data_IF_179052125001
#
_entry.id   IF_179052125001
#
_cell.length_a   1.000
_cell.length_b   1.000
_cell.length_c   1.000
_cell.angle_alpha   90.00
_cell.angle_beta   90.00
_cell.angle_gamma   90.00
#
_symmetry.space_group_name_H-M   'P 1'
#
loop_
_entity.id
_entity.type
_entity.pdbx_description
1 polymer ?
#
# COMPACT_ATOMS: atom_id res chain seq x y z
N UNK A 1 7.51 -10.46 19.24
CA UNK A 1 6.01 -10.58 18.65
C UNK A 1 6.07 -10.05 16.85
N UNK A 2 5.76 -11.03 16.11
CA UNK A 2 4.31 -10.88 15.84
C UNK A 2 3.89 -12.16 15.19
N UNK A 3 4.36 -13.46 15.31
CA UNK A 3 4.27 -14.79 14.61
C UNK A 3 2.87 -14.91 14.47
N UNK A 4 1.98 -14.86 15.35
CA UNK A 4 0.69 -15.26 15.65
C UNK A 4 -0.20 -13.93 14.24
N UNK A 5 0.00 -13.30 13.98
CA UNK A 5 -0.84 -11.76 13.05
C UNK A 5 -0.11 -12.26 11.50
N UNK A 6 0.85 -13.00 11.34
CA UNK A 6 1.65 -13.26 10.14
C UNK A 6 0.68 -14.44 9.43
N UNK A 7 0.07 -15.42 10.58
CA UNK A 7 -1.21 -16.28 10.24
C UNK A 7 -3.03 -15.59 10.24
N UNK A 8 -2.93 -14.40 10.79
CA UNK A 8 -3.98 -13.49 10.22
C UNK A 8 -3.15 -12.42 9.22
N UNK A 9 -3.00 -13.02 7.87
CA UNK A 9 -2.14 -12.02 7.20
C UNK A 9 -3.03 -12.03 6.04
N UNK A 10 -3.62 -11.12 5.37
CA UNK A 10 -4.87 -11.16 4.38
C UNK A 10 -5.03 -11.72 3.51
N UNK A 11 -2.98 -12.22 3.04
CA UNK A 11 -3.29 -13.29 1.95
C UNK A 11 -3.24 -14.83 2.40
N UNK A 12 -2.69 -15.10 3.79
CA UNK A 12 -2.84 -16.43 4.15
C UNK A 12 -4.31 -16.70 4.53
N UNK A 13 -5.05 -15.74 5.10
CA UNK A 13 -6.62 -16.04 4.98
C UNK A 13 -7.43 -15.98 4.52
N UNK A 14 -6.78 -15.76 3.14
CA UNK A 14 -7.79 -15.27 1.60
C UNK A 14 -7.28 -16.95 0.88
N UNK A 15 -5.88 -16.99 0.90
CA UNK A 15 -5.49 -18.01 -0.07
C UNK A 15 -5.96 -19.10 0.86
N UNK A 16 -5.88 -19.88 1.29
CA UNK A 16 -6.41 -21.30 1.78
C UNK A 16 -8.18 -21.47 1.79
N UNK A 17 -8.86 -20.66 2.14
CA UNK A 17 -10.17 -20.75 2.14
C UNK A 17 -10.76 -20.74 0.04
N UNK A 18 -9.80 -20.14 -0.43
CA UNK A 18 -10.17 -19.79 -1.64
C UNK A 18 -10.17 -21.07 -2.18
N UNK A 19 -9.15 -21.71 -1.74
CA UNK A 19 -8.91 -23.09 -2.47
C UNK A 19 -7.55 -23.38 -2.79
N UNK A 20 -6.35 -22.64 -2.37
CA UNK A 20 -4.88 -22.70 -2.43
C UNK A 20 -4.28 -23.17 -2.07
N UNK A 21 -2.79 -23.50 -2.01
CA UNK A 21 -2.17 -24.10 -0.99
C UNK A 21 -1.20 -23.32 -0.85
N UNK A 22 -0.75 -23.13 0.54
CA UNK A 22 0.07 -21.90 1.13
C UNK A 22 1.52 -22.31 1.13
N UNK A 23 2.45 -22.06 1.03
CA UNK A 23 3.91 -21.85 1.97
C UNK A 23 4.03 -20.70 2.53
N UNK A 24 4.48 -21.16 3.61
CA UNK A 24 5.06 -20.01 4.54
C UNK A 24 6.50 -19.88 4.83
N UNK A 25 7.16 -18.88 4.67
CA UNK A 25 8.46 -19.22 4.88
C UNK A 25 8.51 -17.76 6.15
N UNK A 26 9.10 -18.19 7.50
CA UNK A 26 9.51 -17.20 8.93
C UNK A 26 11.25 -17.20 8.64
N UNK A 27 12.07 -16.31 8.98
CA UNK A 27 13.09 -16.21 9.52
C UNK A 27 13.08 -16.88 10.96
N UNK A 28 14.24 -17.75 11.10
CA UNK A 28 14.41 -18.00 12.57
C UNK A 28 14.00 -17.74 13.70
N UNK A 29 14.19 -17.02 14.07
CA UNK A 29 13.74 -15.63 15.11
C UNK A 29 12.23 -15.37 15.24
N UNK A 30 11.46 -15.89 14.83
CA UNK A 30 10.07 -15.44 14.93
C UNK A 30 9.26 -17.08 14.12
N UNK A 31 10.10 -18.15 13.71
CA UNK A 31 9.39 -19.11 12.80
C UNK A 31 8.95 -20.26 14.50
N UNK A 32 8.83 -20.26 15.28
CA UNK A 32 8.48 -21.66 16.01
C UNK A 32 6.88 -21.36 16.42
N UNK A 33 6.19 -20.53 16.42
CA UNK A 33 4.84 -20.89 16.33
C UNK A 33 3.96 -20.84 15.15
N UNK A 34 4.76 -20.45 13.93
CA UNK A 34 4.25 -21.01 12.69
C UNK A 34 5.03 -22.30 12.73
N UNK A 35 5.90 -23.00 12.76
CA UNK A 35 6.34 -24.30 12.82
C UNK A 35 4.91 -25.60 13.40
N UNK A 36 4.67 -24.80 14.62
CA UNK A 36 3.73 -25.38 15.76
C UNK A 36 2.38 -25.01 15.24
N UNK A 37 1.96 -24.25 14.41
CA UNK A 37 0.72 -24.36 13.38
C UNK A 37 0.47 -25.23 12.63
N UNK A 38 1.90 -25.42 11.89
CA UNK A 38 2.11 -26.60 10.59
C UNK A 38 1.76 -28.07 10.86
N UNK A 39 2.52 -28.15 12.61
CA UNK A 39 2.14 -29.83 13.20
C UNK A 39 0.90 -29.29 13.57
N UNK A 40 0.00 -28.81 13.67
CA UNK A 40 -1.49 -28.91 14.54
C UNK A 40 -1.96 -28.81 13.32
N UNK A 41 -1.73 -28.30 11.79
CA UNK A 41 -2.76 -28.62 10.98
C UNK A 41 -2.96 -29.74 10.19
N UNK A 42 -2.04 -30.69 10.34
CA UNK A 42 -2.40 -32.58 10.64
C UNK A 42 -3.06 -32.42 11.96
N UNK A 43 -3.11 -32.02 13.06
CA UNK A 43 -3.79 -33.12 14.29
C UNK A 43 -4.81 -32.07 13.72
N UNK A 44 -5.92 -32.73 14.00
CA UNK A 44 -7.18 -32.49 14.03
C UNK A 44 -8.05 -30.98 13.34
N UNK A 45 -7.45 -30.50 12.63
CA UNK A 45 -7.79 -29.45 11.93
C UNK A 45 -8.44 -30.11 10.27
N UNK A 46 -7.57 -31.71 9.84
CA UNK A 46 -8.16 -32.38 8.61
C UNK A 46 -7.88 -31.25 7.38
N UNK A 47 -6.75 -30.65 7.64
CA UNK A 47 -6.13 -29.96 6.16
C UNK A 47 -5.52 -30.93 5.44
N UNK A 48 -5.73 -31.37 4.23
CA UNK A 48 -4.96 -31.96 3.60
C UNK A 48 -3.66 -32.04 3.27
N UNK A 49 -2.77 -33.29 3.26
CA UNK A 49 -0.96 -33.07 3.43
C UNK A 49 -1.00 -31.92 2.08
N UNK A 50 0.02 -31.06 2.15
CA UNK A 50 0.60 -30.35 1.53
C UNK A 50 -0.36 -29.11 0.80
N UNK A 51 -1.41 -28.94 1.55
CA UNK A 51 -2.28 -27.61 1.83
C UNK A 51 -1.57 -26.32 2.06
N UNK A 52 -0.86 -26.72 3.53
CA UNK A 52 -0.23 -25.82 4.36
C UNK A 52 1.61 -25.94 4.40
N UNK A 53 2.08 -25.41 3.96
CA UNK A 53 3.26 -25.73 4.24
C UNK A 53 4.08 -24.74 5.01
N UNK A 54 5.01 -25.16 6.43
CA UNK A 54 5.73 -23.89 7.10
C UNK A 54 7.16 -24.23 6.84
N UNK A 55 8.32 -22.79 6.14
CA UNK A 55 9.77 -23.52 6.37
C UNK A 55 9.94 -22.63 7.16
N UNK A 56 11.56 -22.84 8.05
CA UNK A 56 12.22 -21.71 8.75
C UNK A 56 13.65 -21.77 8.31
N UNK A 57 14.18 -20.06 7.55
CA UNK A 57 15.37 -20.22 6.92
C UNK A 57 15.66 -18.99 6.70
N UNK A 58 16.87 -18.86 6.02
CA UNK A 58 17.46 -17.55 6.11
C UNK A 58 16.97 -17.06 4.81
N UNK A 59 16.95 -15.70 4.21
CA UNK A 59 16.28 -14.56 3.88
C UNK A 59 16.47 -15.08 2.20
N UNK A 60 17.51 -15.70 1.69
CA UNK A 60 18.05 -16.17 -0.35
C UNK A 60 16.82 -17.08 0.03
N UNK A 61 16.04 -18.00 0.85
CA UNK A 61 14.81 -18.56 0.58
C UNK A 61 13.84 -18.10 -0.41
N UNK A 62 13.62 -16.92 0.07
CA UNK A 62 12.37 -15.65 -0.29
C UNK A 62 12.55 -15.73 -1.62
N UNK A 63 14.44 -15.40 -2.09
CA UNK A 63 14.54 -15.04 -3.48
C UNK A 63 14.00 -16.43 -4.21
N UNK A 64 14.15 -17.65 -3.79
CA UNK A 64 14.29 -18.58 -4.45
C UNK A 64 12.81 -18.89 -4.60
N UNK A 65 12.33 -18.62 -3.61
CA UNK A 65 10.27 -18.81 -3.84
C UNK A 65 9.55 -18.27 -4.80
N UNK A 66 10.22 -16.89 -5.09
CA UNK A 66 9.93 -15.65 -6.06
C UNK A 66 10.08 -16.28 -7.29
N UNK A 67 11.27 -16.71 -7.33
CA UNK A 67 11.61 -17.42 -9.17
C UNK A 67 11.13 -18.77 -9.34
N UNK A 68 10.58 -19.01 -8.30
CA UNK A 68 9.66 -20.53 -8.35
C UNK A 68 9.07 -20.80 -9.48
N UNK A 69 9.04 -21.49 -10.76
CA UNK A 69 7.78 -21.71 -11.52
C UNK A 69 6.48 -22.06 -11.50
N UNK A 70 6.52 -22.92 -10.43
CA UNK A 70 5.26 -23.25 -9.84
C UNK A 70 4.58 -22.53 -8.96
N UNK A 71 5.17 -21.45 -8.12
CA UNK A 71 4.65 -20.88 -7.58
C UNK A 71 3.81 -19.59 -8.18
N UNK A 72 2.15 -19.45 -7.70
CA UNK A 72 1.50 -19.00 -8.27
C UNK A 72 2.10 -17.49 -7.43
N UNK A 73 2.07 -17.30 -6.78
CA UNK A 73 1.93 -15.76 -6.03
C UNK A 73 2.53 -16.02 -4.53
N UNK A 74 3.11 -14.78 -4.87
CA UNK A 74 4.39 -14.24 -3.20
C UNK A 74 3.65 -13.26 -2.90
N UNK A 75 3.18 -13.70 -1.34
CA UNK A 75 2.80 -12.41 -0.66
C UNK A 75 4.12 -12.15 0.36
N UNK A 76 4.54 -10.81 0.74
CA UNK A 76 5.79 -10.27 1.45
C UNK A 76 5.38 -9.40 2.87
N UNK A 77 5.46 -9.48 3.76
CA UNK A 77 5.39 -8.86 5.45
C UNK A 77 6.79 -8.69 6.06
N UNK A 78 6.91 -7.27 5.75
CA UNK A 78 8.37 -6.75 6.56
C UNK A 78 8.62 -5.98 5.67
N UNK A 79 9.76 -4.92 6.33
CA UNK A 79 10.42 -3.52 6.07
C UNK A 79 10.93 -4.23 4.33
N UNK A 80 10.53 -3.17 3.35
CA UNK A 80 11.04 -2.76 2.05
C UNK A 80 12.39 -3.44 2.15
N UNK A 81 13.27 -4.41 1.41
CA UNK A 81 14.96 -4.23 0.93
C UNK A 81 14.76 -3.79 -0.15
N UNK A 82 15.61 -2.59 -0.75
CA UNK A 82 15.81 -2.17 -1.60
C UNK A 82 15.83 -3.17 -3.19
N UNK A 83 15.91 -4.36 -2.71
CA UNK A 83 16.26 -5.31 -3.47
C UNK A 83 14.69 -5.88 -4.13
N UNK A 84 13.70 -6.03 -3.20
CA UNK A 84 11.96 -6.64 -4.14
C UNK A 84 11.20 -5.29 -4.27
N UNK A 85 11.87 -4.11 -3.66
CA UNK A 85 11.28 -2.95 -4.72
C UNK A 85 11.61 -2.62 -6.32
N UNK A 86 12.99 -3.07 -6.67
CA UNK A 86 13.18 -3.25 -7.97
C UNK A 86 12.54 -3.73 -8.53
N UNK A 87 11.78 -4.86 -8.03
CA UNK A 87 11.49 -6.25 -9.10
C UNK A 87 9.80 -6.16 -9.01
N UNK A 88 8.83 -5.63 -8.86
CA UNK A 88 7.71 -4.90 -8.60
C UNK A 88 7.38 -4.35 -10.15
N UNK A 89 7.85 -3.71 -10.77
CA UNK A 89 8.12 -2.79 -11.70
C UNK A 89 8.67 -3.97 -12.92
N UNK A 90 8.89 -5.07 -13.14
CA UNK A 90 9.12 -5.96 -14.05
C UNK A 90 8.71 -7.25 -14.35
N UNK A 91 7.89 -7.53 -14.12
CA UNK A 91 7.00 -8.68 -14.01
C UNK A 91 5.76 -9.21 -14.91
N UNK A 92 5.64 -9.38 -15.82
CA UNK A 92 4.35 -8.87 -16.50
C UNK A 92 3.16 -9.64 -15.92
N UNK A 93 3.15 -10.87 -15.08
CA UNK A 93 2.08 -11.57 -14.91
C UNK A 93 1.91 -12.15 -12.78
N UNK A 94 3.36 -11.91 -12.11
CA UNK A 94 3.13 -12.46 -11.31
C UNK A 94 3.76 -11.82 -9.69
N UNK A 95 3.39 -10.18 -9.73
CA UNK A 95 3.66 -9.19 -8.78
C UNK A 95 3.65 -9.57 -7.36
N UNK A 96 4.85 -9.75 -6.18
CA UNK A 96 4.09 -9.85 -4.89
C UNK A 96 3.02 -8.74 -4.72
N UNK A 97 1.95 -9.70 -3.86
CA UNK A 97 0.82 -9.09 -3.06
C UNK A 97 1.67 -8.52 -1.92
N UNK A 98 2.04 -7.30 -2.08
CA UNK A 98 2.36 -6.26 -0.51
C UNK A 98 1.61 -5.96 0.82
N UNK A 99 1.20 -7.17 1.42
CA UNK A 99 0.19 -7.27 2.31
C UNK A 99 0.30 -7.02 3.72
N UNK A 100 0.09 -6.19 4.81
CA UNK A 100 0.09 -6.16 5.62
C UNK A 100 1.28 -4.75 6.57
N UNK A 101 0.78 -4.60 7.59
CA UNK A 101 1.13 -3.42 8.33
C UNK A 101 2.53 -4.18 9.17
N UNK A 102 3.90 -4.02 8.91
CA UNK A 102 4.67 -4.39 9.70
C UNK A 102 5.96 -3.69 9.40
N UNK A 103 5.86 -2.77 8.78
CA UNK A 103 7.18 -1.97 8.79
C UNK A 103 7.31 -0.36 8.46
N UNK A 104 6.04 0.05 9.13
CA UNK A 104 6.00 2.26 8.97
C UNK A 104 5.12 2.18 10.10
N UNK A 105 5.42 3.09 10.70
CA UNK A 105 4.91 4.28 11.88
C UNK A 105 3.02 4.61 11.12
N UNK A 106 2.85 4.74 12.49
CA UNK A 106 1.19 4.93 12.22
C UNK A 106 1.17 6.54 12.67
N UNK A 107 0.55 7.64 11.64
CA UNK A 107 -0.13 8.66 12.43
C UNK A 107 -1.38 8.82 12.48
N UNK A 108 -1.77 9.95 13.78
CA UNK A 108 -2.56 10.15 14.50
C UNK A 108 -2.99 11.21 14.27
N UNK A 109 -4.06 11.97 13.68
CA UNK A 109 -4.53 12.93 13.63
C UNK A 109 -5.87 13.23 14.93
N UNK A 110 -5.27 14.26 15.95
CA UNK A 110 -6.42 15.02 16.78
C UNK A 110 -6.54 16.07 16.50
N UNK A 111 -7.90 16.03 16.19
CA UNK A 111 -8.54 17.62 16.18
C UNK A 111 -9.27 17.63 17.05
N UNK A 112 -9.97 19.55 17.11
CA UNK A 112 -10.75 20.36 18.09
C UNK A 112 -11.97 19.40 18.78
N UNK A 113 -12.21 18.79 18.07
CA UNK A 113 -13.85 18.45 18.62
C UNK A 113 -13.40 16.86 19.01
N UNK A 114 -12.18 16.46 19.08
CA UNK A 114 -12.01 14.61 19.64
C UNK A 114 -12.03 14.91 20.92
N UNK A 115 -12.94 13.15 21.17
CA UNK A 115 -12.47 12.69 22.76
C UNK A 115 -11.26 12.73 22.84
N UNK A 116 -10.73 13.40 23.43
CA UNK A 116 -9.09 13.06 24.15
C UNK A 116 -8.81 12.36 24.96
N UNK A 117 -9.81 11.06 25.67
CA UNK A 117 -9.68 10.25 26.55
C UNK A 117 -9.37 8.89 25.74
N UNK A 118 -10.48 8.94 25.13
CA UNK A 118 -10.57 7.69 23.94
C UNK A 118 -9.29 8.14 23.78
N UNK A 119 -8.94 9.06 22.56
CA UNK A 119 -7.83 9.07 21.68
C UNK A 119 -6.36 8.88 22.59
N UNK A 120 -6.17 9.50 23.93
CA UNK A 120 -4.78 9.39 24.22
C UNK A 120 -4.60 7.78 24.73
N UNK A 121 -5.79 6.81 25.34
CA UNK A 121 -5.42 5.35 25.71
C UNK A 121 -5.90 4.53 24.59
N UNK A 122 -6.50 4.92 23.65
CA UNK A 122 -5.91 4.34 21.74
C UNK A 122 -4.79 4.64 21.40
N UNK A 123 -4.01 5.32 21.44
CA UNK A 123 -2.27 5.93 20.92
C UNK A 123 -1.69 5.02 22.01
N UNK A 124 -1.58 4.87 23.84
CA UNK A 124 -1.43 4.06 24.21
C UNK A 124 -0.95 3.00 24.28
N UNK A 125 -2.07 2.66 24.14
CA UNK A 125 -2.47 0.83 23.63
C UNK A 125 -1.82 0.17 22.31
N UNK A 126 -1.11 0.71 21.61
CA UNK A 126 -0.91 0.62 20.26
C UNK A 126 0.84 0.86 19.98
N UNK A 127 1.10 2.16 20.67
CA UNK A 127 2.22 2.71 20.20
C UNK A 127 3.60 1.74 21.05
N UNK A 128 3.29 0.88 21.84
CA UNK A 128 4.66 -0.31 22.12
C UNK A 128 5.15 -0.72 20.76
N UNK A 129 4.55 -1.09 20.30
CA UNK A 129 4.61 -2.26 19.24
C UNK A 129 5.04 -1.62 17.74
N UNK A 130 5.13 -0.35 17.88
CA UNK A 130 5.45 0.66 16.09
C UNK A 130 5.19 2.01 16.67
N UNK A 131 6.41 2.76 16.36
CA UNK A 131 6.51 4.21 16.70
C UNK A 131 5.33 4.55 16.10
N UNK A 132 4.39 5.99 16.64
CA UNK A 132 3.60 6.76 16.66
C UNK A 132 3.89 8.09 16.30
N UNK A 133 3.50 8.88 15.33
CA UNK A 133 3.53 10.32 15.24
C UNK A 133 2.15 10.84 15.22
N UNK A 134 2.05 11.78 16.12
CA UNK A 134 0.71 12.04 16.85
C UNK A 134 0.97 13.75 16.38
N UNK A 135 -0.28 13.91 15.60
CA UNK A 135 -0.56 15.57 14.62
C UNK A 135 -1.82 15.81 15.74
N UNK A 136 -1.27 16.71 16.72
CA UNK A 136 -2.74 17.58 17.50
C UNK A 136 -3.17 19.04 16.83
N UNK A 137 -4.63 19.26 16.96
CA UNK A 137 -4.77 20.97 16.70
C UNK A 137 -4.26 21.33 17.90
N UNK A 138 -3.91 22.85 17.80
CA UNK A 138 -2.98 23.93 18.43
C UNK A 138 -4.00 23.70 19.93
N UNK A 139 -5.37 23.70 19.62
CA UNK A 139 -6.30 24.10 20.46
C UNK A 139 -6.15 22.70 21.60
N UNK A 140 -5.95 21.42 21.42
CA UNK A 140 -6.16 20.49 22.36
C UNK A 140 -4.90 19.14 22.24
N UNK A 141 -3.56 20.07 21.62
CA UNK A 141 -2.32 19.43 21.67
C UNK A 141 -1.87 19.30 23.58
N UNK A 142 -1.73 20.53 24.22
CA UNK A 142 -1.19 20.42 25.39
C UNK A 142 -2.40 19.80 26.23
N UNK A 143 -3.47 19.88 26.04
CA UNK A 143 -4.04 18.61 26.92
C UNK A 143 -4.18 17.28 26.74
N UNK A 144 -4.16 16.50 25.44
CA UNK A 144 -3.73 15.50 24.75
C UNK A 144 -2.10 14.91 25.87
N UNK A 145 -1.18 16.08 25.40
CA UNK A 145 0.14 15.53 25.69
C UNK A 145 0.09 15.17 27.28
N UNK A 146 -0.71 15.52 28.46
CA UNK A 146 -0.83 15.69 29.45
C UNK A 146 -1.40 14.27 29.75
N UNK A 147 -2.57 13.75 29.07
CA UNK A 147 -2.99 12.52 28.87
C UNK A 147 -2.03 11.35 28.71
N UNK A 148 -1.73 11.86 27.34
CA UNK A 148 -0.92 10.61 27.07
C UNK A 148 0.47 10.75 27.99
N UNK A 149 1.55 11.27 28.54
CA UNK A 149 2.00 11.44 29.71
C UNK A 149 1.74 10.80 31.11
N UNK A 150 0.39 10.86 31.14
CA UNK A 150 0.19 9.83 32.18
C UNK A 150 -0.61 8.60 32.17
N UNK A 151 -1.17 8.27 30.67
CA UNK A 151 -1.47 6.95 30.53
C UNK A 151 -0.40 6.47 30.01
N UNK A 152 1.39 6.88 29.57
CA UNK A 152 2.45 6.06 29.68
C UNK A 152 3.02 5.87 30.66
N UNK A 153 2.84 6.85 32.19
CA UNK A 153 3.60 6.54 32.71
C UNK A 153 2.87 5.52 33.60
N UNK A 154 1.73 4.92 33.30
CA UNK A 154 1.05 3.93 33.94
C UNK A 154 1.09 2.08 32.67
N UNK A 155 1.63 2.26 32.27
CA UNK A 155 2.40 1.75 31.65
C UNK A 155 3.08 0.17 32.26
N UNK A 156 2.78 -0.95 32.16
CA UNK A 156 3.73 -2.16 32.64
C UNK A 156 4.59 -2.35 31.60
N UNK A 157 5.76 -2.30 31.74
CA UNK A 157 6.70 -2.69 31.18
C UNK A 157 7.53 -3.92 32.55
N UNK A 158 7.83 -4.97 31.50
CA UNK A 158 8.33 -6.45 31.82
C UNK A 158 8.31 -7.57 31.72
N UNK A 159 8.07 -8.35 32.22
CA UNK A 159 8.55 -9.87 31.11
C UNK A 159 7.16 -9.94 30.07
N UNK A 160 7.24 -10.49 28.72
CA UNK A 160 6.78 -10.30 27.98
C UNK A 160 5.42 -12.05 28.42
N UNK A 161 5.73 -12.85 29.27
CA UNK A 161 5.33 -13.90 29.79
C UNK A 161 4.30 -13.63 30.94
N UNK A 162 4.53 -12.47 31.63
CA UNK A 162 3.45 -11.86 32.63
C UNK A 162 2.17 -11.35 31.85
N UNK A 163 1.33 -11.79 31.94
CA UNK A 163 -0.32 -11.67 31.22
C UNK A 163 -0.82 -10.04 31.54
N UNK A 164 0.12 -9.25 32.48
CA UNK A 164 -0.32 -8.03 33.16
C UNK A 164 1.06 -7.33 32.39
N UNK A 165 1.79 -7.48 31.70
CA UNK A 165 2.97 -6.70 31.12
C UNK A 165 2.01 -6.34 29.95
N UNK A 166 2.22 -4.81 29.42
CA UNK A 166 1.98 -4.37 28.17
C UNK A 166 3.21 -3.81 27.69
N UNK A 167 4.06 -3.61 27.80
CA UNK A 167 5.48 -3.33 27.07
C UNK A 167 6.84 -4.49 27.30
N UNK A 168 6.50 -4.94 26.52
CA UNK A 168 8.01 -6.19 26.31
C UNK A 168 9.28 -5.45 25.89
N UNK A 169 10.42 -6.25 26.20
CA UNK A 169 11.69 -6.00 25.37
C UNK A 169 11.92 -5.99 24.20
N UNK A 170 12.89 -5.40 23.48
CA UNK A 170 13.00 -4.76 22.36
C UNK A 170 13.62 -6.24 21.58
N UNK A 171 13.32 -6.29 20.68
CA UNK A 171 13.53 -7.47 19.62
C UNK A 171 14.96 -8.06 19.57
N UNK A 172 15.78 -9.33 19.90
CA UNK A 172 16.78 -9.41 19.57
C UNK A 172 17.46 -8.69 18.84
N UNK A 173 18.74 -8.38 19.03
CA UNK A 173 19.53 -7.42 17.86
C UNK A 173 19.13 -5.77 17.11
N UNK A 174 18.08 -5.53 17.84
CA UNK A 174 17.32 -3.88 17.78
C UNK A 174 18.25 -3.21 18.43
N UNK A 175 19.12 -1.91 17.76
CA UNK A 175 19.64 -1.22 18.32
C UNK A 175 18.35 -0.58 19.53
N UNK A 176 18.93 0.25 20.49
CA UNK A 176 18.35 1.21 21.40
C UNK A 176 17.92 2.31 20.31
N UNK A 177 17.00 3.34 20.63
CA UNK A 177 16.84 4.09 19.86
C UNK A 177 17.00 5.54 20.56
N UNK A 178 18.01 5.85 22.05
CA UNK A 178 18.42 6.42 22.91
C UNK A 178 19.42 7.69 21.60
N UNK A 179 20.12 7.06 20.63
CA UNK A 179 20.35 8.42 19.70
C UNK A 179 19.52 9.43 19.13
N UNK A 180 18.55 8.53 18.91
CA UNK A 180 17.07 9.56 18.26
C UNK A 180 16.77 10.84 19.11
N UNK A 181 16.84 9.90 20.35
CA UNK A 181 16.00 10.61 21.38
C UNK A 181 16.98 11.66 22.11
N UNK A 182 18.47 11.38 22.02
CA UNK A 182 18.74 12.66 22.22
C UNK A 182 19.15 13.52 21.32
N UNK A 183 19.43 13.49 20.43
CA UNK A 183 19.04 14.29 19.16
C UNK A 183 18.09 14.94 19.14
N UNK A 184 16.65 14.95 19.36
CA UNK A 184 15.92 15.75 19.58
C UNK A 184 15.58 16.21 21.03
N UNK A 185 16.15 15.79 21.77
CA UNK A 185 16.46 16.73 23.11
C UNK A 185 17.79 17.62 22.95
N UNK A 186 18.18 17.71 21.94
CA UNK A 186 19.33 18.54 21.92
C UNK A 186 19.03 19.62 20.94
N UNK A 187 18.20 19.73 20.06
CA UNK A 187 17.57 20.53 18.90
C UNK A 187 15.96 20.93 19.99
N UNK A 188 16.14 20.76 21.35
CA UNK A 188 15.37 21.77 22.18
C UNK A 188 14.02 20.79 22.15
N UNK A 189 13.63 19.83 22.08
CA UNK A 189 12.08 18.62 22.03
C UNK A 189 12.85 18.38 23.98
N UNK A 190 11.44 18.45 23.81
CA UNK A 190 10.79 17.84 25.66
C UNK A 190 10.48 16.05 25.33
N UNK A 191 11.23 15.57 26.18
CA UNK A 191 11.23 14.24 26.41
C UNK A 191 10.96 14.11 27.84
N UNK A 192 9.58 13.05 27.10
CA UNK A 192 9.23 12.40 28.65
C UNK A 192 9.50 10.40 28.27
N UNK A 193 9.88 10.34 29.71
CA UNK A 193 10.33 8.64 29.60
C UNK A 193 9.67 7.91 30.80
N UNK A 194 8.37 7.16 30.46
CA UNK A 194 8.30 6.69 31.80
C UNK A 194 9.27 6.38 32.60
N UNK A 195 9.60 5.69 34.08
CA UNK A 195 10.39 5.36 34.94
C UNK A 195 10.38 3.46 34.63
N UNK A 196 11.42 3.40 34.29
CA UNK A 196 11.34 1.25 34.48
C UNK A 196 11.31 0.81 35.43
N UNK A 197 10.50 -0.17 36.06
CA UNK A 197 10.94 -1.06 36.98
C UNK A 197 12.15 -1.83 36.94
N UNK A 198 11.89 -2.55 38.33
CA UNK A 198 13.40 -3.77 38.01
C UNK A 198 13.06 -4.62 37.33
N UNK A 199 13.95 -4.40 36.58
CA UNK A 199 13.85 -5.32 34.66
C UNK A 199 14.49 -7.06 35.41
N UNK A 200 14.28 -7.97 34.69
CA UNK A 200 14.39 -9.26 34.76
C UNK A 200 15.89 -9.65 33.49
N UNK A 201 16.27 -10.42 34.17
CA UNK A 201 17.71 -10.82 33.03
C UNK A 201 17.33 -10.57 31.76
N UNK A 202 18.45 -9.82 31.19
CA UNK A 202 18.53 -8.74 29.87
C UNK A 202 17.97 -7.41 29.91
N UNK A 203 17.78 -7.00 31.39
CA UNK A 203 17.21 -5.66 31.13
C UNK A 203 17.68 -4.55 30.08
N UNK A 204 18.92 -4.81 29.53
CA UNK A 204 19.54 -3.75 28.62
C UNK A 204 18.71 -3.61 27.25
N UNK A 205 17.68 -4.57 27.36
CA UNK A 205 16.81 -4.83 25.54
C UNK A 205 15.49 -4.08 26.22
N UNK A 206 15.03 -3.58 27.25
CA UNK A 206 13.71 -2.77 27.62
C UNK A 206 14.53 -1.38 27.45
N UNK A 207 12.99 -0.47 26.98
CA UNK A 207 14.04 0.74 26.94
C UNK A 207 11.99 1.47 26.99
N UNK A 208 12.54 2.96 27.85
CA UNK A 208 11.03 2.99 28.41
C UNK A 208 10.13 3.63 27.29
N UNK A 209 8.69 3.68 27.39
CA UNK A 209 7.88 4.44 27.18
C UNK A 209 8.44 5.82 26.89
N UNK A 210 8.38 6.45 25.74
CA UNK A 210 9.27 7.76 25.32
C UNK A 210 7.95 8.68 24.57
N UNK A 211 8.01 9.96 25.29
CA UNK A 211 7.24 10.81 24.30
C UNK A 211 7.90 11.76 24.06
N UNK A 212 8.18 12.42 22.50
CA UNK A 212 9.17 13.71 22.16
C UNK A 212 8.03 14.24 22.01
N UNK A 213 7.91 15.33 22.49
CA UNK A 213 7.20 16.94 21.75
C UNK A 213 7.90 17.91 21.82
N UNK A 214 6.87 18.60 20.41
CA UNK A 214 8.05 20.22 20.18
C UNK A 214 9.34 19.63 19.18
N UNK A 215 9.18 18.53 18.81
CA UNK A 215 10.71 18.32 17.61
C UNK A 215 10.98 18.99 16.54
N UNK A 216 11.61 19.39 16.12
CA UNK A 216 11.89 19.78 14.74
C UNK A 216 11.58 19.28 13.53
N UNK A 217 10.74 19.96 12.91
CA UNK A 217 10.63 19.06 11.30
C UNK A 217 11.69 18.73 10.60
N UNK A 218 12.49 18.80 10.79
CA UNK A 218 13.80 17.80 10.30
C UNK A 218 14.61 17.05 11.12
N UNK A 219 13.92 16.87 12.55
CA UNK A 219 14.15 16.17 13.64
C UNK A 219 14.38 14.76 13.21
N UNK A 220 15.57 13.90 13.16
CA UNK A 220 15.53 12.31 13.48
C UNK A 220 14.79 11.64 13.44
N UNK A 221 13.67 11.75 14.86
CA UNK A 221 12.47 11.25 14.99
C UNK A 221 11.70 11.03 13.82
N UNK A 222 11.38 12.29 13.03
CA UNK A 222 10.27 12.75 12.21
C UNK A 222 11.16 11.62 10.78
N UNK A 223 12.00 11.73 10.80
CA UNK A 223 12.90 11.08 9.36
C UNK A 223 12.91 9.66 9.08
N UNK A 224 13.47 8.98 10.43
CA UNK A 224 13.65 7.71 10.68
C UNK A 224 12.71 7.10 11.33
N UNK A 225 12.28 5.75 11.07
CA UNK A 225 11.62 4.74 11.50
C UNK A 225 12.48 3.85 12.97
N UNK A 226 12.56 4.96 13.46
CA UNK A 226 13.75 4.53 15.23
C UNK A 226 12.63 3.27 15.87
N UNK A 227 13.27 1.88 16.10
CA UNK A 227 12.49 1.22 16.97
C UNK A 227 12.35 1.41 18.02
N UNK A 228 11.63 0.68 18.82
CA UNK A 228 11.06 0.77 19.98
C UNK A 228 9.96 1.63 20.60
N UNK A 229 9.49 1.31 21.88
CA UNK A 229 8.28 2.64 22.27
C UNK A 229 8.38 3.71 22.04
N UNK A 230 8.38 4.54 20.87
CA UNK A 230 8.98 6.12 20.78
C UNK A 230 6.93 6.48 20.44
N UNK A 231 6.88 7.68 20.91
CA UNK A 231 6.00 8.29 20.10
C UNK A 231 6.28 9.82 19.86
N UNK A 232 5.97 10.50 18.75
CA UNK A 232 6.48 11.94 18.46
C UNK A 232 4.57 12.79 18.72
N UNK A 233 4.94 13.84 19.36
CA UNK A 233 3.53 14.71 19.29
C UNK A 233 4.16 16.31 18.43
N UNK A 234 3.45 16.45 17.55
CA UNK A 234 3.34 17.57 16.93
C UNK A 234 2.02 18.33 16.74
N UNK A 235 2.12 19.78 17.60
CA UNK A 235 1.29 20.52 16.97
C UNK A 235 0.86 20.92 15.28
N UNK A 236 -0.38 21.22 15.35
CA UNK A 236 -0.62 21.74 14.02
C UNK A 236 -1.86 22.68 13.68
N UNK A 237 -2.18 23.63 12.93
CA UNK A 237 -3.13 24.43 13.16
C UNK A 237 -4.66 24.26 12.54
N UNK A 238 -4.68 23.19 12.39
CA UNK A 238 -5.95 22.33 11.67
C UNK A 238 -5.60 21.32 10.33
N UNK A 239 -6.52 20.46 10.12
CA UNK A 239 -6.99 19.29 8.90
C UNK A 239 -6.24 19.50 8.17
N UNK A 240 -5.57 20.34 7.21
CA UNK A 240 -5.30 21.02 5.99
C UNK A 240 -4.22 21.13 6.83
N UNK A 241 -3.23 21.08 7.56
CA UNK A 241 -1.78 21.32 7.54
C UNK A 241 -1.47 19.96 8.44
N UNK A 242 -3.09 19.05 9.03
CA UNK A 242 -2.08 17.65 9.89
C UNK A 242 -2.33 16.84 8.35
N UNK A 243 -3.08 16.51 7.23
CA UNK A 243 -2.97 16.54 5.86
C UNK A 243 -1.68 16.66 5.49
N UNK A 244 -1.08 17.36 5.44
CA UNK A 244 0.14 17.97 4.63
C UNK A 244 1.44 17.03 5.19
N UNK A 245 1.55 17.64 6.92
CA UNK A 245 2.63 17.26 7.37
C UNK A 245 2.79 15.43 7.58
N UNK A 246 1.33 14.82 7.08
CA UNK A 246 1.07 13.46 7.60
C UNK A 246 1.61 12.53 5.87
N UNK A 247 1.48 13.36 4.64
CA UNK A 247 1.79 13.51 3.67
C UNK A 247 3.16 13.39 3.57
N UNK A 248 3.65 14.16 3.85
CA UNK A 248 5.11 14.34 4.01
C UNK A 248 6.43 13.37 4.89
N UNK A 249 5.26 12.62 6.07
CA UNK A 249 5.96 11.62 6.66
C UNK A 249 6.52 10.58 5.75
N UNK A 250 7.85 10.14 6.14
CA UNK A 250 8.33 8.73 4.92
C UNK A 250 8.02 7.68 5.71
N UNK A 251 7.68 6.40 5.41
CA UNK A 251 7.42 5.27 5.69
C UNK A 251 6.21 5.19 6.63
N UNK A 252 4.93 5.86 6.20
CA UNK A 252 3.44 6.02 6.94
C UNK A 252 3.29 5.12 6.37
N UNK A 253 2.44 3.66 7.13
CA UNK A 253 2.30 2.34 6.76
C UNK A 253 0.26 3.02 7.06
N UNK A 254 -0.49 3.80 8.18
CA UNK A 254 -1.72 3.62 8.25
C UNK A 254 -1.74 4.90 9.12
N UNK A 255 -2.89 5.40 8.96
CA UNK A 255 -3.30 6.63 10.07
C UNK A 255 -5.17 6.32 10.53
N UNK A 256 -5.25 7.40 11.38
CA UNK A 256 -6.48 7.23 12.68
C UNK A 256 -6.56 9.05 12.50
N UNK A 257 -7.80 9.21 12.25
CA UNK A 257 -8.45 10.42 12.70
C UNK A 257 -9.51 10.64 13.80
N UNK A 258 -9.06 11.47 15.14
CA UNK A 258 -10.12 11.54 16.06
C UNK A 258 -10.59 13.37 15.77
N UNK A 259 -11.97 13.06 15.76
CA UNK A 259 -12.99 14.21 15.63
C UNK A 259 -14.49 13.34 15.94
N UNK A 260 -15.21 14.14 16.47
CA UNK A 260 -16.70 14.30 16.78
C UNK A 260 -17.43 14.42 15.94
N UNK A 261 -16.94 15.37 14.86
CA UNK A 261 -17.37 16.33 13.68
C UNK A 261 -17.21 15.02 12.51
N UNK A 262 -18.38 13.98 12.01
CA UNK A 262 -18.43 13.67 10.73
C UNK A 262 -17.71 13.99 9.81
N UNK A 263 -18.06 14.66 9.24
CA UNK A 263 -17.99 15.70 8.40
C UNK A 263 -15.78 16.10 8.43
N UNK A 264 -16.08 16.69 9.38
CA UNK A 264 -14.12 16.75 9.03
C UNK A 264 -13.93 15.35 9.07
N UNK A 265 -14.16 14.68 9.94
CA UNK A 265 -13.51 13.21 9.86
C UNK A 265 -13.18 12.64 8.65
N UNK A 266 -14.03 12.57 7.84
CA UNK A 266 -14.37 11.77 6.76
C UNK A 266 -13.33 12.37 5.64
N UNK A 267 -13.83 13.94 5.42
CA UNK A 267 -12.91 15.13 4.58
C UNK A 267 -11.81 15.00 5.28
N UNK A 268 -11.02 14.71 6.16
CA UNK A 268 -9.24 14.56 6.35
C UNK A 268 -8.90 13.25 6.03
N UNK A 269 -9.93 11.81 6.47
CA UNK A 269 -9.33 11.13 6.26
C UNK A 269 -9.16 10.91 4.42
N UNK A 270 -10.32 11.68 4.04
CA UNK A 270 -10.37 11.08 2.37
C UNK A 270 -9.12 12.18 1.33
N UNK A 271 -8.66 12.69 2.34
CA UNK A 271 -6.99 13.91 1.76
C UNK A 271 -5.73 12.90 2.00
N UNK A 272 -5.96 11.76 2.51
CA UNK A 272 -4.61 10.99 3.68
C UNK A 272 -3.90 9.85 2.38
N UNK A 273 -2.91 10.11 2.38
CA UNK A 273 -2.52 8.94 1.55
C UNK A 273 -2.22 7.82 1.55
N UNK A 274 -2.31 7.03 2.95
CA UNK A 274 -2.30 6.34 3.61
C UNK A 274 -3.31 5.12 3.03
N UNK A 275 -3.24 4.04 2.93
CA UNK A 275 -3.74 2.72 2.23
C UNK A 275 -5.49 2.06 2.96
N UNK A 276 -4.79 2.72 4.56
CA UNK A 276 -6.17 2.58 5.76
C UNK A 276 -6.11 3.54 6.61
N UNK A 277 -7.05 4.06 6.99
CA UNK A 277 -7.49 5.38 7.70
C UNK A 277 -8.74 4.86 8.66
N UNK A 278 -8.35 5.09 9.96
CA UNK A 278 -9.54 4.83 10.99
C UNK A 278 -9.69 5.89 11.53
N UNK A 279 -11.53 5.77 11.74
CA UNK A 279 -11.61 7.25 12.36
C UNK A 279 -12.59 6.76 13.84
N UNK A 280 -11.67 7.61 14.73
CA UNK A 280 -12.26 7.34 16.22
C UNK A 280 -11.69 6.14 16.68
N UNK A 281 -10.84 5.42 16.22
CA UNK A 281 -10.19 4.70 16.25
C UNK A 281 -8.87 3.77 16.03
N UNK A 282 -7.92 3.11 16.84
CA UNK A 282 -6.55 2.65 16.41
C UNK A 282 -6.59 1.37 16.51
N UNK A 283 -6.18 0.42 14.89
CA UNK A 283 -5.30 -0.62 15.67
C UNK A 283 -6.56 -2.07 15.23
N UNK A 284 -7.68 -1.59 15.01
CA UNK A 284 -8.67 -2.55 14.42
C UNK A 284 -8.12 -3.55 13.13
N UNK A 285 -8.29 -4.73 13.38
CA UNK A 285 -8.34 -5.59 12.18
C UNK A 285 -8.83 -5.46 11.07
N UNK A 286 -8.43 -4.85 9.74
CA UNK A 286 -8.84 -4.79 8.50
C UNK A 286 -8.86 -6.38 8.18
N UNK A 287 -10.40 -7.08 8.20
CA UNK A 287 -10.88 -8.03 7.40
C UNK A 287 -10.85 -7.67 5.76
N UNK A 288 -10.68 -6.57 5.59
CA UNK A 288 -10.33 -6.67 3.72
C UNK A 288 -9.48 -6.66 3.03
N UNK A 289 -8.35 -6.62 4.06
CA UNK A 289 -6.67 -6.81 3.70
C UNK A 289 -6.31 -5.57 3.15
N UNK A 290 -6.68 -4.50 3.00
CA UNK A 290 -6.40 -2.78 2.64
C UNK A 290 -4.79 -3.02 3.12
N UNK A 291 -4.16 -2.81 2.22
CA UNK A 291 -2.78 -2.38 2.26
C UNK A 291 -2.29 -1.32 2.84
N UNK A 292 -1.96 -1.47 3.93
CA UNK A 292 -1.40 -0.21 5.04
C UNK A 292 -0.65 0.79 4.31
N UNK A 293 0.30 0.42 3.29
CA UNK A 293 1.26 0.82 2.41
C UNK A 293 0.87 1.17 1.06
N UNK A 294 -0.29 1.55 0.78
CA UNK A 294 -0.91 1.56 -0.29
C UNK A 294 -1.20 0.50 -1.67
N UNK A 295 -0.56 -0.62 -1.23
CA UNK A 295 -0.42 -1.77 -2.15
C UNK A 295 -1.88 -1.82 -2.99
N UNK A 296 -1.18 -1.73 -4.57
CA UNK A 296 -2.17 -2.07 -5.63
C UNK A 296 -3.40 -3.26 -5.40
N UNK A 297 -4.15 -3.50 -4.98
CA UNK A 297 -5.08 -3.94 -4.71
C UNK A 297 -5.28 -4.91 -6.84
N UNK A 298 -4.53 -5.91 -6.64
CA UNK A 298 -4.79 -6.94 -8.02
C UNK A 298 -5.23 -7.76 -7.65
N UNK A 299 -6.62 -8.19 -7.50
CA UNK A 299 -7.21 -8.89 -7.70
C UNK A 299 -7.11 -9.81 -9.10
N UNK A 300 -6.45 -10.35 -9.97
CA UNK A 300 -5.40 -10.62 -11.16
C UNK A 300 -6.26 -11.88 -11.50
N UNK A 301 -7.04 -12.63 -10.35
CA UNK A 301 -7.95 -13.80 -10.86
C UNK A 301 -9.21 -13.20 -10.58
N UNK A 302 -9.75 -12.52 -10.58
CA UNK A 302 -10.97 -11.77 -10.87
C UNK A 302 -10.76 -11.01 -11.91
N UNK A 303 -9.53 -10.15 -12.88
CA UNK A 303 -9.47 -9.17 -13.76
C UNK A 303 -10.10 -9.84 -14.87
N UNK A 304 -8.96 -11.10 -15.36
CA UNK A 304 -9.52 -11.40 -17.03
C UNK A 304 -10.97 -12.16 -16.77
N UNK A 305 -11.25 -12.12 -15.88
CA UNK A 305 -12.73 -13.10 -16.00
C UNK A 305 -13.86 -11.89 -15.70
N UNK A 306 -13.54 -10.49 -15.01
CA UNK A 306 -14.30 -9.79 -15.00
C UNK A 306 -14.24 -8.83 -15.84
N UNK A 307 -13.17 -8.66 -16.81
CA UNK A 307 -12.77 -7.78 -17.97
C UNK A 307 -12.73 -7.97 -19.06
N UNK A 308 -13.07 -9.84 -19.52
CA UNK A 308 -13.09 -10.26 -20.51
C UNK A 308 -12.07 -10.46 -21.03
N UNK A 309 -10.84 -10.25 -20.61
CA UNK A 309 -9.63 -10.02 -21.24
C UNK A 309 -8.81 -11.66 -21.78
N UNK A 310 -8.43 -12.00 -23.09
CA UNK A 310 -7.82 -13.29 -23.34
C UNK A 310 -6.19 -12.98 -22.66
N UNK A 311 -6.12 -14.26 -21.82
CA UNK A 311 -4.12 -14.08 -21.43
C UNK A 311 -2.94 -13.40 -22.43
N UNK A 312 -2.27 -12.66 -21.91
CA UNK A 312 -1.68 -12.45 -22.96
C UNK A 312 -0.65 -13.06 -23.68
N UNK A 313 -1.10 -14.37 -23.40
CA UNK A 313 -0.13 -15.18 -24.08
C UNK A 313 -0.92 -16.05 -25.06
N UNK A 314 -2.19 -15.50 -25.49
CA UNK A 314 -2.76 -16.06 -26.29
C UNK A 314 -2.90 -15.19 -27.48
N UNK A 315 -2.22 -14.06 -27.90
CA UNK A 315 -1.78 -13.57 -29.21
C UNK A 315 -0.93 -13.83 -29.95
N UNK A 316 -1.73 -13.46 -31.15
CA UNK A 316 -0.64 -14.41 -32.18
C UNK A 316 0.36 -12.63 -32.50
N UNK A 317 1.83 -13.91 -32.33
CA UNK A 317 2.75 -13.00 -33.20
C UNK A 317 2.68 -12.59 -34.34
N UNK A 318 3.52 -11.74 -34.95
CA UNK A 318 3.42 -10.85 -36.27
C UNK A 318 4.49 -11.53 -36.69
N UNK A 319 4.70 -12.24 -37.61
CA UNK A 319 5.71 -13.18 -38.24
C UNK A 319 6.18 -12.54 -39.17
N UNK A 320 5.92 -11.64 -39.83
CA UNK A 320 6.08 -10.62 -40.91
C UNK A 320 6.24 -9.56 -40.76
N UNK A 321 7.60 -8.48 -41.39
CA UNK A 321 7.41 -7.08 -41.25
C UNK A 321 6.82 -6.15 -42.31
N UNK A 322 5.49 -5.77 -41.52
CA UNK A 322 5.05 -4.68 -42.27
C UNK A 322 5.83 -3.45 -43.09
N UNK A 323 5.06 -3.33 -44.29
CA UNK A 323 5.89 -2.17 -44.88
C UNK A 323 5.69 -0.39 -44.23
N UNK A 324 6.92 0.33 -43.54
CA UNK A 324 6.24 1.15 -42.93
C UNK A 324 5.41 2.26 -44.10
N UNK A 325 4.80 2.83 -43.15
CA UNK A 325 3.70 3.98 -43.60
C UNK A 325 4.19 5.31 -43.46
N UNK A 326 4.57 5.43 -41.92
CA UNK A 326 5.29 6.73 -41.61
C UNK A 326 6.74 6.37 -40.62
N UNK A 327 7.21 7.47 -41.12
CA UNK A 327 8.82 7.46 -39.86
C UNK A 327 8.22 8.62 -38.69
N UNK A 328 8.69 8.23 -37.70
CA UNK A 328 8.37 8.77 -36.27
C UNK A 328 9.78 9.06 -35.65
N UNK A 329 10.20 10.49 -34.82
CA UNK A 329 11.48 10.29 -34.44
C UNK A 329 11.45 9.74 -33.21
N UNK A 330 12.81 8.78 -32.74
CA UNK A 330 12.59 7.84 -31.42
C UNK A 330 12.73 9.26 -30.57
N UNK A 331 11.54 9.03 -29.30
CA UNK A 331 11.83 9.67 -28.26
C UNK A 331 13.01 9.13 -27.51
N UNK A 332 13.40 11.15 -27.00
CA UNK A 332 14.57 10.78 -26.00
C UNK A 332 14.42 10.79 -24.25
N UNK A 333 14.95 11.04 -23.73
CA UNK A 333 14.76 11.30 -22.48
C UNK A 333 14.42 12.67 -21.64
N UNK A 334 14.10 13.70 -22.82
CA UNK A 334 13.53 15.16 -22.79
C UNK A 334 11.75 14.49 -22.91
N UNK A 335 11.89 14.33 -24.04
CA UNK A 335 10.31 13.76 -24.23
C UNK A 335 9.36 12.97 -23.18
N UNK A 336 10.58 11.53 -22.98
CA UNK A 336 9.64 11.03 -21.68
C UNK A 336 9.72 12.05 -20.48
N UNK A 337 10.56 13.26 -20.30
CA UNK A 337 10.14 14.03 -19.01
C UNK A 337 9.58 14.92 -19.16
N UNK A 338 8.93 15.42 -20.44
CA UNK A 338 7.89 16.38 -20.69
C UNK A 338 6.46 15.38 -20.61
N UNK A 339 6.40 14.37 -21.03
CA UNK A 339 5.25 13.43 -21.11
C UNK A 339 5.16 13.48 -19.13
N UNK A 340 6.11 12.80 -18.86
CA UNK A 340 5.72 12.48 -17.41
C UNK A 340 5.59 13.93 -16.59
N UNK A 341 5.75 15.09 -16.98
CA UNK A 341 5.63 16.28 -16.17
C UNK A 341 4.07 16.64 -16.20
N UNK A 342 3.69 16.31 -17.57
CA UNK A 342 2.29 16.50 -18.00
C UNK A 342 1.31 16.01 -17.50
N UNK A 343 1.20 14.34 -17.18
CA UNK A 343 0.62 13.39 -16.87
C UNK A 343 0.93 13.31 -15.23
N UNK A 344 1.88 14.53 -14.44
CA UNK A 344 1.62 14.36 -13.25
C UNK A 344 1.01 15.26 -12.90
N UNK A 345 1.23 16.46 -13.95
CA UNK A 345 -0.20 17.67 -13.35
C UNK A 345 -1.36 17.17 -13.84
N UNK A 346 -1.44 16.72 -14.41
CA UNK A 346 -3.36 16.10 -15.13
C UNK A 346 -3.79 15.29 -13.82
N UNK A 347 -2.76 14.35 -13.39
CA UNK A 347 -3.20 13.41 -12.82
C UNK A 347 -4.79 13.64 -10.91
N UNK A 348 -3.97 15.08 -10.50
CA UNK A 348 -4.76 15.02 -9.49
C UNK A 348 -6.30 16.09 -10.06
N UNK A 349 -6.11 16.18 -11.35
CA UNK A 349 -7.86 16.86 -11.87
C UNK A 349 -8.43 15.81 -12.35
N UNK A 350 -7.88 15.01 -13.54
CA UNK A 350 -8.14 13.78 -13.69
C UNK A 350 -8.90 12.83 -12.81
N UNK A 351 -8.15 12.14 -11.98
CA UNK A 351 -8.28 11.33 -10.99
C UNK A 351 -9.36 11.41 -9.77
N UNK A 352 -9.60 13.05 -9.54
CA UNK A 352 -11.14 13.27 -8.86
C UNK A 352 -12.39 13.41 -10.02
N UNK A 353 -12.05 13.38 -11.25
CA UNK A 353 -13.32 13.59 -12.07
C UNK A 353 -14.62 12.42 -11.91
N UNK A 354 -15.72 12.91 -11.46
CA UNK A 354 -16.65 11.69 -11.40
C UNK A 354 -16.39 10.87 -11.93
N UNK A 355 -16.64 9.31 -11.88
CA UNK A 355 -17.24 8.61 -12.97
C UNK A 355 -17.65 8.82 -14.52
N UNK A 356 -18.38 9.45 -13.86
CA UNK A 356 -19.82 9.83 -15.37
C UNK A 356 -18.81 10.75 -15.80
N UNK A 357 -18.39 11.66 -15.46
CA UNK A 357 -17.23 12.38 -16.37
C UNK A 357 -15.93 11.85 -17.37
N UNK A 358 -15.46 10.85 -16.64
CA UNK A 358 -14.73 10.11 -17.54
C UNK A 358 -15.13 9.38 -17.96
N UNK A 359 -16.58 9.15 -18.24
CA UNK A 359 -16.66 8.13 -18.76
C UNK A 359 -17.61 8.90 -20.26
N UNK A 360 -18.37 10.37 -19.52
CA UNK A 360 -17.95 11.31 -21.38
C UNK A 360 -16.91 11.37 -22.11
N UNK A 361 -15.77 11.46 -21.65
CA UNK A 361 -14.83 11.69 -22.52
C UNK A 361 -14.17 10.37 -23.10
N UNK A 362 -14.80 9.26 -22.25
CA UNK A 362 -14.35 8.04 -22.78
C UNK A 362 -15.17 7.67 -24.54
N UNK A 363 -16.26 7.89 -23.93
CA UNK A 363 -17.36 8.14 -25.36
C UNK A 363 -16.77 8.97 -26.26
N UNK A 364 -16.53 9.92 -26.02
CA UNK A 364 -16.12 11.13 -27.37
C UNK A 364 -15.26 10.75 -27.49
N UNK A 365 -13.85 10.36 -26.57
CA UNK A 365 -12.58 9.00 -27.80
C UNK A 365 -13.39 8.18 -28.12
N UNK A 366 -14.09 7.53 -28.63
CA UNK A 366 -14.56 6.19 -28.96
C UNK A 366 -15.26 6.59 -30.02
N UNK A 367 -16.03 8.03 -29.94
CA UNK A 367 -17.05 8.79 -31.35
C UNK A 367 -16.16 9.56 -32.38
N UNK A 368 -14.82 9.83 -31.82
CA UNK A 368 -13.82 10.46 -32.65
C UNK A 368 -13.02 9.01 -33.70
N UNK A 369 -13.07 8.11 -33.04
CA UNK A 369 -12.70 7.04 -33.32
C UNK A 369 -13.69 6.43 -35.13
N UNK A 370 -13.46 7.32 -35.96
CA UNK A 370 -14.95 7.48 -37.21
C UNK A 370 -14.98 6.02 -37.35
N UNK A 371 -16.35 5.64 -37.65
CA UNK A 371 -16.92 4.40 -38.62
C UNK A 371 -16.04 3.44 -39.39
N UNK A 372 -15.46 3.95 -40.31
CA UNK A 372 -14.52 3.67 -41.08
C UNK A 372 -14.32 2.57 -41.06
N UNK A 373 -15.15 1.17 -41.41
CA UNK A 373 -14.52 -0.09 -42.22
C UNK A 373 -13.46 0.06 -42.91
N UNK A 374 -11.84 -0.13 -42.25
CA UNK A 374 -10.82 -0.65 -43.20
C UNK A 374 -11.40 -1.61 -43.89
N UNK A 375 -11.60 -1.87 -44.70
CA UNK A 375 -11.90 -3.49 -45.59
C UNK A 375 -10.28 -3.82 -45.52
N UNK A 376 -10.14 -5.08 -45.16
CA UNK A 376 -9.22 -5.45 -44.84
C UNK A 376 -8.66 -6.28 -46.56
N UNK A 377 -7.95 -5.55 -46.78
CA UNK A 377 -7.03 -5.76 -48.07
C UNK A 377 -5.77 -5.38 -48.05
N UNK A 378 -4.85 -6.27 -47.57
CA UNK A 378 -3.81 -6.48 -47.87
C UNK A 378 -2.39 -6.48 -46.51
N UNK A 379 -3.04 -7.70 -45.44
CA UNK A 379 -2.08 -8.44 -44.79
C UNK A 379 -2.36 -8.01 -43.45
N UNK A 380 -3.07 -6.60 -43.10
CA UNK A 380 -3.70 -5.50 -41.87
C UNK A 380 -3.62 -6.71 -40.69
N UNK A 381 -3.37 -5.61 -39.51
CA UNK A 381 -3.14 -6.77 -37.85
C UNK A 381 -4.77 -6.32 -37.44
N UNK A 382 -6.12 -6.69 -37.88
CA UNK A 382 -7.26 -7.00 -37.50
C UNK A 382 -7.85 -5.48 -37.26
N UNK A 383 -9.26 -5.10 -37.17
CA UNK A 383 -10.14 -4.04 -36.54
C UNK A 383 -9.61 -3.35 -34.94
N UNK A 384 -8.15 -3.09 -35.50
CA UNK A 384 -7.72 -2.40 -34.03
C UNK A 384 -8.65 -1.30 -33.73
N UNK A 385 -9.21 -0.15 -34.52
CA UNK A 385 -10.19 0.99 -34.38
C UNK A 385 -11.52 0.32 -34.03
N UNK A 386 -11.97 -0.55 -34.33
CA UNK A 386 -12.69 -0.94 -33.48
C UNK A 386 -12.88 -1.85 -32.20
N UNK A 387 -11.49 -2.44 -32.68
CA UNK A 387 -11.46 -2.90 -30.73
C UNK A 387 -11.04 -2.04 -29.93
N UNK A 388 -10.21 -1.01 -30.30
CA UNK A 388 -10.08 0.29 -29.57
C UNK A 388 -11.34 0.82 -28.64
N UNK A 389 -12.35 0.98 -30.27
CA UNK A 389 -13.39 1.47 -30.17
C UNK A 389 -14.74 0.97 -28.86
N UNK A 390 -14.51 -0.32 -29.19
CA UNK A 390 -15.13 -0.67 -28.65
C UNK A 390 -14.71 -1.17 -26.97
N UNK A 391 -13.70 -1.16 -26.44
CA UNK A 391 -12.70 -0.84 -25.19
C UNK A 391 -13.27 0.54 -24.66
N UNK A 392 -13.46 1.40 -25.47
CA UNK A 392 -13.64 2.57 -24.36
C UNK A 392 -15.19 2.78 -24.06
N UNK A 393 -15.82 2.27 -25.20
CA UNK A 393 -17.03 1.66 -24.49
C UNK A 393 -17.48 0.94 -23.19
N UNK A 394 -16.49 -0.21 -23.69
CA UNK A 394 -16.73 -0.65 -22.03
C UNK A 394 -16.47 -0.55 -20.89
N UNK A 395 -15.25 0.07 -21.12
CA UNK A 395 -14.61 1.00 -19.48
C UNK A 395 -15.58 2.20 -19.22
N UNK A 396 -16.39 2.79 -20.15
CA UNK A 396 -16.85 3.99 -20.30
C UNK A 396 -18.02 3.69 -19.28
N UNK A 397 -18.77 2.20 -19.65
CA UNK A 397 -19.85 1.89 -18.65
C UNK A 397 -19.50 1.75 -16.98
N UNK A 398 -18.09 0.73 -17.09
CA UNK A 398 -17.14 0.82 -15.94
C UNK A 398 -16.61 1.82 -15.50
N UNK A 399 -16.59 2.99 -15.89
CA UNK A 399 -16.46 4.05 -15.21
C UNK A 399 -17.13 4.51 -14.43
N UNK A 400 -18.41 4.92 -14.83
CA UNK A 400 -19.52 4.90 -14.06
C UNK A 400 -20.31 3.78 -13.00
N UNK A 401 -19.54 2.16 -12.99
CA UNK A 401 -19.96 1.89 -11.87
C UNK A 401 -19.22 1.24 -10.92
N UNK A 402 -17.73 1.32 -10.86
CA UNK A 402 -16.69 1.40 -10.08
C UNK A 402 -16.85 2.42 -8.93
N UNK A 403 -16.88 1.18 -7.91
CA UNK A 403 -17.41 1.20 -6.47
C UNK A 403 -16.45 0.89 -5.25
N UNK A 404 -16.94 1.51 -4.16
CA UNK A 404 -16.02 0.96 -3.21
C UNK A 404 -17.13 -0.47 -2.72
N UNK A 405 -16.18 -0.96 -1.51
CA UNK A 405 -16.85 -2.03 -0.72
C UNK A 405 -17.56 -1.66 0.36
N UNK A 406 -18.72 -1.98 1.35
CA UNK A 406 -18.81 -2.19 2.74
C UNK A 406 -18.78 -3.70 3.55
N UNK A 407 -17.80 -3.41 4.32
CA UNK A 407 -17.67 -4.74 5.68
C UNK A 407 -17.95 -4.39 6.89
N UNK A 408 -19.14 -5.52 7.71
CA UNK A 408 -18.78 -5.65 9.24
C UNK A 408 -17.79 -5.63 9.20
N UNK A 409 -17.33 -5.31 10.76
CA UNK A 409 -16.14 -5.82 11.22
C UNK A 409 -16.77 -5.53 13.17
N UNK A 410 -15.50 -6.02 13.75
CA UNK A 410 -16.26 -5.40 14.75
C UNK A 410 -15.77 -4.30 15.32
N UNK A 411 -16.97 -3.86 15.80
CA UNK A 411 -17.25 -2.39 16.34
C UNK A 411 -17.31 -1.25 15.71
N UNK A 412 -17.34 -1.55 14.13
CA UNK A 412 -18.09 -0.89 13.12
C UNK A 412 -18.15 -1.34 11.85
N UNK A 413 -18.12 -0.49 10.95
CA UNK A 413 -17.92 -0.75 9.41
C UNK A 413 -16.41 -0.72 8.64
N UNK A 414 -16.03 -1.33 7.90
CA UNK A 414 -15.35 -0.76 6.76
C UNK A 414 -15.91 -0.71 5.43
N UNK A 415 -15.43 0.52 4.97
CA UNK A 415 -15.43 1.01 3.78
C UNK A 415 -14.20 1.23 3.05
N UNK A 416 -14.23 0.06 2.32
CA UNK A 416 -13.22 0.13 0.93
C UNK A 416 -13.23 1.29 0.12
N UNK A 417 -12.61 2.49 -0.42
CA UNK A 417 -12.56 3.30 -1.37
C UNK A 417 -11.28 2.62 -2.22
N UNK A 418 -11.96 2.61 -3.86
CA UNK A 418 -11.22 2.82 -5.09
C UNK A 418 -10.62 4.00 -4.75
N UNK A 419 -8.91 4.31 -5.14
CA UNK A 419 -8.54 5.45 -5.71
C UNK A 419 -7.50 5.40 -7.08
N UNK A 420 -7.62 6.02 -8.12
CA UNK A 420 -6.73 6.53 -8.97
C UNK A 420 -5.12 5.87 -8.30
N UNK A 421 -4.09 5.26 -8.81
CA UNK A 421 -2.44 5.00 -8.88
C UNK A 421 -2.14 6.27 -9.06
N UNK A 422 -2.67 7.41 -9.70
CA UNK A 422 -1.84 8.48 -10.56
C UNK A 422 -1.81 8.37 -11.62
N UNK A 423 -0.09 8.40 -12.04
CA UNK A 423 0.69 8.45 -13.63
C UNK A 423 0.55 6.47 -13.70
N UNK A 424 0.47 6.36 -14.70
CA UNK A 424 0.82 4.58 -15.11
C UNK A 424 1.55 4.77 -16.06
N UNK A 425 2.63 4.20 -16.18
CA UNK A 425 3.41 3.95 -17.19
C UNK A 425 3.10 2.61 -17.77
N UNK A 426 3.05 2.35 -19.32
CA UNK A 426 2.99 1.71 -20.12
C UNK A 426 4.09 1.45 -21.37
N UNK A 427 4.80 -0.03 -21.04
CA UNK A 427 6.12 -0.32 -22.26
C UNK A 427 5.69 -1.30 -22.89
N UNK A 428 5.78 -1.65 -24.06
CA UNK A 428 4.98 -2.34 -24.43
C UNK A 428 6.37 -3.57 -25.94
N UNK A 429 5.67 -4.57 -25.71
CA UNK A 429 6.88 -5.75 -26.55
C UNK A 429 6.40 -5.91 -28.26
N UNK A 430 7.80 -5.69 -28.91
CA UNK A 430 7.99 -5.21 -30.35
C UNK A 430 7.03 -6.60 -31.33
N UNK A 431 7.26 -7.47 -30.94
CA UNK A 431 5.94 -8.99 -31.96
C UNK A 431 4.86 -8.77 -31.99
N UNK A 432 3.84 -7.50 -31.17
CA UNK A 432 2.77 -7.63 -31.52
C UNK A 432 2.24 -6.03 -31.08
N UNK A 433 1.10 -5.92 -32.48
CA UNK A 433 0.46 -4.59 -32.19
C UNK A 433 -0.17 -4.40 -30.13
N UNK A 434 0.21 -2.92 -29.76
CA UNK A 434 -0.29 -2.54 -29.20
C UNK A 434 -1.62 -3.20 -28.71
N UNK A 435 -1.93 -3.39 -27.51
CA UNK A 435 -3.41 -3.83 -27.25
C UNK A 435 -4.05 -2.95 -27.12
N UNK A 436 -5.61 -2.45 -27.80
CA UNK A 436 -5.86 -1.17 -27.50
C UNK A 436 -6.47 -1.49 -25.93
N UNK A 437 -6.96 -2.63 -25.99
CA UNK A 437 -7.56 -2.68 -24.38
C UNK A 437 -6.61 -1.81 -23.26
N UNK A 438 -4.83 -1.84 -23.34
CA UNK A 438 -4.88 -1.56 -21.82
C UNK A 438 -4.89 -0.20 -21.38
N UNK A 439 -4.87 1.23 -22.27
CA UNK A 439 -5.46 2.19 -22.00
C UNK A 439 -6.48 2.58 -21.27
N UNK A 440 -7.99 1.84 -21.81
CA UNK A 440 -9.02 2.37 -21.64
C UNK A 440 -9.48 2.17 -19.73
N UNK A 441 -9.25 1.04 -19.56
CA UNK A 441 -9.00 0.51 -17.65
C UNK A 441 -8.09 1.78 -17.14
N UNK A 442 -6.80 2.09 -17.90
CA UNK A 442 -6.02 3.03 -16.89
C UNK A 442 -6.66 4.25 -16.60
N UNK A 443 -7.45 5.06 -17.70
CA UNK A 443 -8.23 5.97 -18.19
C UNK A 443 -9.26 6.23 -17.55
N UNK A 444 -10.29 5.07 -17.41
CA UNK A 444 -11.20 4.74 -16.72
C UNK A 444 -11.44 4.88 -15.48
N UNK A 445 -10.87 4.36 -14.48
CA UNK A 445 -10.42 4.46 -13.21
C UNK A 445 -9.25 5.57 -12.69
N UNK A 446 -9.44 6.66 -13.82
CA UNK A 446 -8.55 7.85 -12.96
C UNK A 446 -7.29 8.23 -13.25
N UNK A 447 -6.57 7.24 -13.73
CA UNK A 447 -4.95 7.47 -13.72
C UNK A 447 -4.87 8.26 -15.44
N UNK A 448 -3.98 8.70 -15.03
CA UNK A 448 -3.16 9.12 -16.55
C UNK A 448 -1.80 8.10 -16.78
N UNK A 449 -1.74 7.66 -18.37
CA UNK A 449 -1.16 7.37 -18.57
C UNK A 449 -0.04 7.88 -20.04
N UNK A 450 0.87 7.18 -19.25
CA UNK A 450 2.18 7.65 -20.77
C UNK A 450 2.82 6.06 -21.12
N UNK A 451 2.62 6.45 -22.65
CA UNK A 451 3.13 5.03 -23.35
C UNK A 451 4.31 5.43 -23.87
N UNK A 452 5.38 4.44 -23.71
CA UNK A 452 6.31 4.29 -24.34
C UNK A 452 6.80 3.07 -25.32
N UNK A 453 6.72 3.95 -26.60
CA UNK A 453 7.04 2.53 -27.50
C UNK A 453 8.53 2.71 -27.93
N UNK A 454 9.03 1.48 -28.05
CA UNK A 454 10.13 1.34 -28.47
C UNK A 454 10.60 1.79 -29.40
N UNK A 455 12.12 2.57 -29.61
CA UNK A 455 12.71 2.97 -30.86
C UNK A 455 12.84 2.03 -32.28
N UNK A 456 13.11 2.82 -33.21
CA UNK A 456 12.59 2.85 -35.09
C UNK A 456 13.53 1.78 -35.61
N UNK A 457 14.49 0.93 -34.89
CA UNK A 457 15.90 0.16 -35.72
C UNK A 457 14.75 -0.73 -35.37
N UNK A 458 13.72 -1.60 -34.97
CA UNK A 458 13.68 -3.07 -35.56
C UNK A 458 11.83 -3.15 -35.76
N UNK A 459 11.16 -3.35 -36.66
CA UNK A 459 10.09 -3.55 -37.24
C UNK A 459 8.42 -2.63 -37.14
N UNK A 460 8.24 -2.86 -37.91
CA UNK A 460 7.30 -1.37 -38.37
C UNK A 460 5.63 -0.73 -37.91
N UNK A 461 6.34 0.46 -38.08
CA UNK A 461 5.76 1.28 -37.09
C UNK A 461 4.13 1.39 -37.45
N UNK A 462 3.19 1.28 -36.12
CA UNK A 462 1.84 1.46 -36.41
C UNK A 462 1.14 2.92 -37.16
N UNK A 463 0.15 1.84 -37.89
CA UNK A 463 -0.67 3.23 -38.20
C UNK A 463 -1.60 4.85 -37.95
N UNK A 464 -0.39 5.35 -37.12
CA UNK A 464 -1.33 6.54 -36.92
C UNK A 464 -1.38 7.91 -37.63
N UNK A 465 -3.07 7.69 -37.98
CA UNK A 465 -3.63 8.87 -39.18
C UNK A 465 -3.07 10.09 -38.11
N UNK A 466 -2.48 10.89 -38.65
CA UNK A 466 -2.67 12.42 -38.08
C UNK A 466 -3.88 12.88 -38.23
#
# INVERSE_FOLDING_TARGET
>A
GFPSHVLGCPSCVRGVPAGNTALVLSPPATAPPLLLLGELSGEGAALPPGVLNVLAGPPGLCQALRTHPEVTCVTFLGAPQEELQALVWGSPCRGPRLGGPSGGRIVVIVLDSADLDSAATAIAATFPWGGCVVLAQDAVAAALERRLRARLGALRVGDPLDPKTEVGPLPPGTPAPEGVVQEAREEGAQVFQAPLPPLPEGGDRFYPPTLISGAAPTSRCLRELAPGPLLVLLPVRGPSEAVAVASALPQTAAAAVWAQDVTVALDTADRLPQGLVWLNALDLLDPSGGCAAGAVDTDLDEAPREFGCAPWEQLPEVDEPLSPLVTVDDPGDSDLAQAMAAARGAAPGWGRLPGASRARVLRGAAAALGGGHGTPKDGDSGDTDGRLRRALLRWAVRAERVGGAVQEVPGGRALVTRRPLGVVGVAWGWTRPLWPELLPPALALGNCVVVVAPPGDAGPAQRLRK
#
